data_IF_512195202953
#
_entry.id   IF_512195202953
#
_cell.length_a   1.000
_cell.length_b   1.000
_cell.length_c   1.000
_cell.angle_alpha   90.00
_cell.angle_beta   90.00
_cell.angle_gamma   90.00
#
_symmetry.space_group_name_H-M   'P 1'
#
loop_
_entity.id
_entity.type
_entity.pdbx_description
1 polymer ?
#
# COMPACT_ATOMS: atom_id res chain seq x y z
N UNK A 1 -6.99 -13.09 5.18
CA UNK A 1 -5.93 -13.14 4.40
C UNK A 1 -5.40 -14.03 3.05
N UNK A 2 -6.05 -15.32 3.54
CA UNK A 2 -5.59 -16.67 2.66
C UNK A 2 -5.09 -16.43 0.88
N UNK A 3 -6.64 -16.13 0.45
CA UNK A 3 -6.30 -15.71 -0.87
C UNK A 3 -6.05 -14.68 -1.43
N UNK A 4 -5.48 -13.32 -0.29
CA UNK A 4 -5.30 -11.95 -0.95
C UNK A 4 -3.57 -11.75 -1.22
N UNK A 5 -3.64 -10.92 -2.39
CA UNK A 5 -2.23 -10.81 -2.75
C UNK A 5 -2.19 -9.07 -2.04
N UNK A 6 -0.94 -8.63 -1.14
CA UNK A 6 -0.82 -7.46 -0.40
C UNK A 6 0.12 -6.74 -0.98
N UNK A 7 -0.22 -5.16 -1.31
CA UNK A 7 1.30 -4.16 -1.78
C UNK A 7 1.28 -3.67 -1.10
N UNK A 8 2.54 -3.68 -0.60
CA UNK A 8 2.66 -2.50 0.09
C UNK A 8 3.35 -1.40 -0.45
N UNK A 9 3.27 -0.15 -0.53
CA UNK A 9 3.53 1.16 -1.64
C UNK A 9 4.57 2.06 -0.47
N UNK A 10 4.81 2.10 0.50
CA UNK A 10 6.08 2.97 1.05
C UNK A 10 6.45 1.92 2.23
N UNK A 11 7.21 0.53 1.83
CA UNK A 11 7.17 -0.30 2.69
C UNK A 11 8.41 -0.47 4.03
N UNK A 12 9.10 0.49 3.66
CA UNK A 12 10.12 0.64 4.69
C UNK A 12 10.37 -0.78 4.92
N UNK A 13 10.87 -0.97 6.09
CA UNK A 13 11.19 -2.86 6.44
C UNK A 13 10.19 -3.61 6.56
N UNK A 14 9.02 -3.67 5.89
CA UNK A 14 8.51 -4.42 5.06
C UNK A 14 7.87 -5.08 6.24
N UNK A 15 7.42 -4.45 7.72
CA UNK A 15 6.65 -5.15 8.48
C UNK A 15 4.76 -5.57 8.14
N UNK A 16 4.33 -4.51 7.66
CA UNK A 16 3.11 -5.12 7.27
C UNK A 16 2.97 -6.08 6.27
N UNK A 17 3.64 -5.84 5.24
CA UNK A 17 3.45 -6.71 4.41
C UNK A 17 3.70 -8.09 4.93
N UNK A 18 4.73 -8.30 5.53
CA UNK A 18 5.54 -9.33 6.33
C UNK A 18 4.26 -10.18 7.28
N UNK A 19 3.99 -9.08 8.12
CA UNK A 19 2.93 -9.99 9.11
C UNK A 19 1.70 -9.92 8.34
N UNK A 20 1.21 -9.65 7.21
CA UNK A 20 0.29 -10.20 6.10
C UNK A 20 0.72 -11.77 5.76
N UNK A 21 2.05 -11.91 5.49
CA UNK A 21 2.43 -13.79 5.43
C UNK A 21 1.97 -14.22 5.81
N UNK A 22 2.62 -13.36 6.76
CA UNK A 22 2.44 -14.60 8.82
C UNK A 22 0.86 -14.76 9.34
N UNK A 23 0.37 -14.16 8.67
CA UNK A 23 -1.77 -14.20 8.59
C UNK A 23 -2.25 -14.72 7.30
N UNK A 24 -1.22 -15.27 6.39
CA UNK A 24 -1.65 -16.39 5.51
C UNK A 24 -1.89 -15.69 4.05
N UNK A 25 -1.16 -14.58 3.96
CA UNK A 25 -1.53 -13.61 2.56
C UNK A 25 -0.60 -14.48 1.30
N UNK A 26 -1.05 -14.71 0.40
CA UNK A 26 -0.46 -15.66 -0.68
C UNK A 26 1.15 -15.13 -1.09
N UNK A 27 1.03 -14.00 -1.65
CA UNK A 27 1.90 -12.98 -1.77
C UNK A 27 1.93 -11.66 -1.26
N UNK A 28 3.15 -11.39 -1.35
CA UNK A 28 3.46 -9.71 -0.45
C UNK A 28 4.58 -9.07 -2.05
N UNK A 29 4.03 -7.72 -2.00
CA UNK A 29 4.75 -7.08 -3.05
C UNK A 29 4.82 -5.64 -2.09
N UNK A 30 6.43 -5.70 -2.93
CA UNK A 30 7.03 -4.12 -1.30
C UNK A 30 7.42 -3.18 -2.52
N UNK A 31 7.51 -2.19 -2.47
CA UNK A 31 8.27 -1.16 -3.10
C UNK A 31 9.03 0.13 -2.09
N UNK A 32 9.59 0.12 -2.18
CA UNK A 32 11.17 1.37 -1.43
C UNK A 32 12.01 1.76 -2.37
N UNK A 33 11.70 3.14 -1.75
CA UNK A 33 12.57 3.72 -2.47
C UNK A 33 14.06 4.32 -1.92
N UNK A 34 14.23 4.18 -0.61
CA UNK A 34 15.45 4.20 0.19
C UNK A 34 16.18 3.14 0.37
N UNK A 35 17.67 3.39 -0.26
CA UNK A 35 18.28 2.09 -0.52
C UNK A 35 18.65 1.20 0.85
N UNK A 36 18.51 2.38 2.35
CA UNK A 36 18.96 1.25 3.06
C UNK A 36 17.91 0.83 3.96
N UNK A 37 16.77 1.51 3.57
CA UNK A 37 15.29 1.08 4.25
C UNK A 37 15.27 -0.43 3.19
N UNK A 38 15.47 -0.60 2.09
CA UNK A 38 15.16 -1.53 0.73
C UNK A 38 16.26 -2.86 1.09
N UNK A 39 17.44 -2.41 2.00
CA UNK A 39 18.70 -3.57 2.09
C UNK A 39 17.71 -4.39 3.69
N UNK A 40 17.05 -3.30 4.48
CA UNK A 40 16.35 -4.10 5.96
C UNK A 40 15.41 -4.70 5.60
N UNK A 41 14.90 -4.53 4.10
CA UNK A 41 13.34 -4.67 4.07
C UNK A 41 13.90 -6.42 3.08
N UNK A 42 15.12 -6.43 2.51
CA UNK A 42 15.33 -7.72 1.93
C UNK A 42 15.65 -8.80 3.10
N UNK A 43 16.20 -8.30 4.15
CA UNK A 43 17.15 -9.36 5.21
C UNK A 43 15.42 -9.67 6.00
N UNK A 44 14.82 -8.94 6.24
CA UNK A 44 13.44 -9.42 7.01
C UNK A 44 12.78 -10.41 5.81
N UNK A 45 12.49 -10.22 4.45
CA UNK A 45 11.71 -11.38 3.63
C UNK A 45 12.74 -12.42 3.86
N UNK A 46 13.99 -12.68 4.00
CA UNK A 46 14.76 -13.87 3.65
C UNK A 46 14.37 -14.46 5.17
N UNK A 47 13.89 -13.64 6.64
CA UNK A 47 13.52 -14.23 7.48
C UNK A 47 12.34 -14.56 7.85
N UNK A 48 11.54 -14.25 7.02
CA UNK A 48 10.55 -14.70 6.96
C UNK A 48 9.52 -15.61 6.13
N UNK A 49 9.87 -14.98 4.92
CA UNK A 49 9.61 -16.13 3.44
C UNK A 49 9.97 -15.63 2.35
N UNK A 50 10.96 -15.64 1.85
CA UNK A 50 11.22 -14.67 0.68
C UNK A 50 10.69 -15.46 -0.81
N UNK A 51 10.24 -16.42 -0.79
CA UNK A 51 9.35 -17.14 -1.83
C UNK A 51 8.26 -16.64 -1.99
N UNK A 52 7.69 -16.00 -1.03
CA UNK A 52 6.16 -15.30 -0.79
C UNK A 52 6.46 -13.75 -1.25
N UNK A 53 7.83 -13.21 -1.07
CA UNK A 53 7.99 -11.82 -1.42
C UNK A 53 8.87 -11.16 -2.72
N UNK A 54 7.90 -10.20 -3.15
CA UNK A 54 8.53 -9.46 -4.71
C UNK A 54 8.86 -7.93 -4.16
N UNK A 55 9.71 -7.66 -4.29
CA UNK A 55 10.49 -6.11 -3.67
C UNK A 55 11.35 -5.31 -5.07
N UNK A 56 11.05 -4.39 -4.68
CA UNK A 56 12.07 -3.43 -6.15
C UNK A 56 11.78 -1.88 -5.33
N UNK A 57 13.16 -1.62 -5.32
CA UNK A 57 13.61 -0.47 -5.16
C UNK A 57 13.25 0.69 -6.08
N UNK A 58 12.48 1.37 -5.55
CA UNK A 58 12.15 2.85 -6.79
C UNK A 58 10.88 3.32 -5.97
N UNK A 59 10.25 4.62 -7.32
CA UNK A 59 9.33 5.66 -6.65
C UNK A 59 8.37 4.40 -6.50
N UNK A 60 7.27 4.86 -5.11
CA UNK A 60 6.16 4.14 -5.29
C UNK A 60 4.81 4.18 -6.15
N UNK A 61 5.21 5.72 -7.00
CA UNK A 61 4.24 6.02 -8.12
C UNK A 61 4.17 5.61 -9.32
N UNK A 62 5.43 4.86 -9.63
CA UNK A 62 5.69 4.33 -10.74
C UNK A 62 5.78 3.06 -10.37
N UNK A 63 6.01 2.06 -9.23
CA UNK A 63 6.51 0.50 -9.25
C UNK A 63 5.22 0.20 -8.74
N UNK A 64 4.46 0.83 -7.91
CA UNK A 64 2.73 0.22 -7.18
C UNK A 64 2.32 0.32 -8.68
N UNK A 65 1.88 1.38 -9.40
CA UNK A 65 0.69 0.87 -10.54
C UNK A 65 1.58 -0.03 -11.76
N UNK A 66 2.63 -0.58 -11.89
CA UNK A 66 3.17 -1.41 -12.51
C UNK A 66 2.43 -3.13 -11.80
N UNK A 67 2.83 -2.93 -10.62
CA UNK A 67 2.35 -4.08 -10.22
C UNK A 67 1.33 -4.39 -9.99
N UNK A 68 0.15 -3.68 -10.05
CA UNK A 68 -1.38 -3.71 -9.81
C UNK A 68 -1.20 -4.02 -11.55
N UNK A 69 -0.85 -3.37 -12.40
CA UNK A 69 -1.29 -4.03 -14.06
C UNK A 69 -1.11 -5.20 -14.36
N UNK A 70 0.66 -6.00 -13.36
CA UNK A 70 0.88 -7.39 -13.62
C UNK A 70 0.22 -8.17 -13.04
N UNK A 71 -0.53 -7.59 -11.87
CA UNK A 71 -1.65 -8.32 -11.28
C UNK A 71 -3.34 -8.28 -11.65
N UNK A 72 -3.30 -7.59 -13.05
CA UNK A 72 -4.94 -7.35 -13.49
C UNK A 72 -5.58 -8.70 -13.47
N UNK A 73 -5.34 -9.22 -13.86
CA UNK A 73 -5.66 -10.91 -14.70
C UNK A 73 -5.32 -11.98 -13.39
N UNK A 74 -5.13 -11.58 -12.19
CA UNK A 74 -5.35 -12.67 -11.35
C UNK A 74 -6.43 -13.11 -10.96
N UNK A 75 -6.85 -14.47 -10.59
CA UNK A 75 -7.93 -14.54 -9.72
C UNK A 75 -7.84 -14.00 -8.35
N UNK A 76 -6.63 -13.90 -7.65
CA UNK A 76 -6.73 -13.40 -6.44
C UNK A 76 -7.08 -11.54 -6.07
N UNK A 77 -7.27 -11.60 -5.23
CA UNK A 77 -7.70 -10.20 -5.10
C UNK A 77 -6.86 -9.41 -4.79
N UNK A 78 -6.29 -7.98 -4.74
CA UNK A 78 -5.35 -7.37 -3.78
C UNK A 78 -5.59 -6.51 -2.73
N UNK A 79 -5.41 -6.69 -1.67
CA UNK A 79 -5.20 -5.41 -0.49
C UNK A 79 -4.16 -4.81 -0.79
N UNK A 80 -3.97 -3.08 -0.73
CA UNK A 80 -3.13 -1.96 -1.16
C UNK A 80 -2.61 -1.22 -0.37
N UNK A 81 -1.86 -1.47 0.65
CA UNK A 81 -1.33 -0.58 1.81
C UNK A 81 -0.79 0.43 1.11
N UNK A 82 -1.01 1.79 1.76
CA UNK A 82 -0.29 3.00 1.27
C UNK A 82 -0.20 3.99 2.59
N UNK A 83 0.83 3.60 3.20
CA UNK A 83 1.73 4.83 3.87
C UNK A 83 3.33 5.86 3.61
N UNK A 84 2.06 6.61 3.24
CA UNK A 84 3.22 8.25 2.99
C UNK A 84 4.06 8.81 4.25
N UNK A 85 5.15 8.86 4.38
CA UNK A 85 6.06 9.71 5.28
C UNK A 85 5.20 10.58 5.93
N UNK A 86 4.84 10.68 7.42
CA UNK A 86 4.65 11.61 7.95
C UNK A 86 4.89 13.35 7.96
N UNK A 87 6.17 12.93 8.27
CA UNK A 87 7.77 14.22 8.42
C UNK A 87 7.36 14.86 6.91
N UNK A 88 7.23 16.16 7.06
CA UNK A 88 6.87 17.43 6.10
C UNK A 88 8.21 18.15 5.94
N UNK A 89 8.40 17.29 5.52
CA UNK A 89 9.97 17.73 4.75
C UNK A 89 9.40 19.10 3.68
N UNK A 90 10.69 19.87 3.14
CA UNK A 90 10.65 20.73 2.17
C UNK A 90 10.68 19.27 0.79
N UNK A 91 9.68 19.77 0.19
CA UNK A 91 9.01 18.80 -1.18
C UNK A 91 8.38 18.06 -0.92
N UNK A 92 7.84 17.65 0.43
CA UNK A 92 7.01 16.22 0.61
C UNK A 92 5.54 16.79 1.07
N UNK A 93 5.38 17.57 0.95
CA UNK A 93 3.51 18.45 1.31
C UNK A 93 2.87 18.06 0.22
N UNK A 94 3.16 17.77 -0.62
CA UNK A 94 2.40 17.93 -2.13
C UNK A 94 2.09 15.61 -1.90
N UNK A 95 2.80 14.53 -0.88
CA UNK A 95 2.71 13.39 -0.64
C UNK A 95 1.15 12.65 -0.61
N UNK A 96 0.81 13.37 0.00
CA UNK A 96 -0.96 12.99 0.23
C UNK A 96 -1.68 13.48 -0.77
N UNK A 97 -1.38 14.15 -1.92
CA UNK A 97 -1.94 14.47 -3.20
C UNK A 97 -1.48 13.67 -4.20
N UNK A 98 -0.18 13.35 -4.17
CA UNK A 98 0.40 12.19 -5.49
C UNK A 98 -0.36 10.78 -4.73
N UNK A 99 -0.35 10.46 -3.57
CA UNK A 99 -0.94 9.16 -3.20
C UNK A 99 -2.32 9.21 -3.77
N UNK A 100 -3.35 10.25 -3.81
CA UNK A 100 -4.95 10.05 -3.55
C UNK A 100 -4.57 9.88 -5.61
N UNK A 101 -3.97 10.80 -5.94
CA UNK A 101 -3.63 10.35 -7.45
C UNK A 101 -3.33 9.15 -7.77
N UNK A 102 -2.25 8.61 -7.37
CA UNK A 102 -2.12 7.41 -7.63
C UNK A 102 -3.32 5.99 -7.61
N UNK A 103 -4.20 6.55 -6.67
CA UNK A 103 -5.17 5.57 -6.11
C UNK A 103 -6.63 5.84 -6.88
N UNK A 104 -6.73 7.06 -7.41
CA UNK A 104 -7.79 7.77 -8.28
C UNK A 104 -7.41 6.72 -10.00
N UNK A 105 -6.11 6.98 -10.07
CA UNK A 105 -5.55 6.01 -11.83
C UNK A 105 -5.95 4.63 -11.47
N UNK A 106 -6.74 3.90 -10.65
CA UNK A 106 -6.07 2.83 -10.57
C UNK A 106 -7.51 2.13 -11.36
N UNK A 107 -7.51 1.52 -12.10
CA UNK A 107 -8.31 0.78 -13.47
C UNK A 107 -8.16 -0.65 -13.69
N UNK A 108 -8.16 -1.53 -12.29
CA UNK A 108 -8.52 -2.83 -12.60
C UNK A 108 -9.68 -3.33 -11.57
N UNK A 109 -10.53 -4.42 -11.63
CA UNK A 109 -10.90 -5.10 -11.31
C UNK A 109 -11.52 -5.83 -9.90
N UNK A 110 -9.90 -6.29 -9.27
CA UNK A 110 -9.86 -6.76 -8.75
C UNK A 110 -9.05 -6.45 -7.33
N UNK A 111 -9.39 -5.19 -7.01
CA UNK A 111 -8.83 -4.99 -5.59
C UNK A 111 -9.96 -5.10 -4.77
N UNK A 112 -9.52 -5.52 -3.29
CA UNK A 112 -10.03 -5.66 -2.69
C UNK A 112 -10.27 -4.74 -1.63
N UNK A 113 -9.40 -4.00 -1.10
CA UNK A 113 -9.12 -3.24 0.17
C UNK A 113 -7.82 -2.25 -0.41
N UNK A 114 -8.15 -0.75 -0.24
CA UNK A 114 -7.20 0.03 -0.05
C UNK A 114 -6.83 0.89 1.56
N UNK A 115 -6.00 0.60 1.78
CA UNK A 115 -5.96 1.38 3.52
C UNK A 115 -4.77 2.13 2.77
N UNK A 116 -4.92 3.18 3.74
CA UNK A 116 -3.89 4.03 3.91
C UNK A 116 -3.99 5.17 5.21
N UNK A 117 -2.60 4.38 5.95
CA UNK A 117 -2.40 5.59 6.80
C UNK A 117 -1.66 7.29 7.03
N UNK A 118 -1.97 7.70 7.91
CA UNK A 118 -2.04 9.19 7.77
C UNK A 118 -2.16 9.77 8.85
N UNK A 119 -1.62 11.28 9.05
CA UNK A 119 -1.73 12.16 10.07
C UNK A 119 -2.80 11.83 10.41
N UNK A 120 -3.55 11.84 11.92
CA UNK A 120 -4.88 12.16 12.11
C UNK A 120 -5.66 13.20 11.94
N UNK A 121 -4.87 14.18 11.94
CA UNK A 121 -5.82 15.55 11.30
C UNK A 121 -5.63 15.67 10.18
N UNK A 122 -5.64 15.15 8.83
CA UNK A 122 -5.94 15.17 7.64
C UNK A 122 -7.62 14.47 7.25
N UNK A 123 -7.93 15.49 6.82
CA UNK A 123 -9.36 14.69 6.48
C UNK A 123 -9.58 14.28 4.90
N UNK A 124 -9.63 12.87 4.63
CA UNK A 124 -9.43 12.44 3.92
C UNK A 124 -10.62 12.47 2.98
N UNK A 125 -10.27 12.35 1.41
CA UNK A 125 -11.24 12.31 0.29
C UNK A 125 -12.43 11.35 0.41
N UNK A 126 -13.65 11.74 0.55
CA UNK A 126 -14.82 10.81 0.32
C UNK A 126 -14.41 9.62 -0.88
N UNK A 127 -14.08 10.11 -1.72
CA UNK A 127 -14.04 9.31 -2.96
C UNK A 127 -13.01 9.49 -3.75
N UNK A 128 -12.35 8.17 -4.11
CA UNK A 128 -11.07 7.68 -4.65
C UNK A 128 -10.45 7.49 -6.18
N UNK A 129 -11.41 8.18 -7.06
CA UNK A 129 -11.92 7.79 -8.73
C UNK A 129 -13.13 6.47 -8.13
N UNK A 130 -12.53 5.21 -8.18
CA UNK A 130 -13.73 3.86 -8.31
C UNK A 130 -13.65 3.75 -6.77
N UNK A 131 -13.11 4.55 -5.89
CA UNK A 131 -13.19 3.72 -4.61
C UNK A 131 -13.76 4.91 -3.55
N UNK A 132 -14.54 4.68 -2.70
CA UNK A 132 -15.11 5.04 -2.12
C UNK A 132 -14.81 4.83 -0.22
N UNK A 133 -14.19 6.04 0.82
CA UNK A 133 -13.70 5.64 1.74
C UNK A 133 -15.29 5.17 2.82
N UNK A 134 -14.61 4.24 3.75
CA UNK A 134 -15.83 3.38 4.54
C UNK A 134 -15.71 3.46 5.90
N UNK A 135 -14.57 3.84 6.39
CA UNK A 135 -14.25 4.25 7.69
C UNK A 135 -12.92 4.59 7.96
N UNK A 136 -12.43 5.15 8.48
CA UNK A 136 -11.41 6.15 9.39
C UNK A 136 -10.74 5.73 10.66
N UNK A 137 -10.21 5.00 10.98
CA UNK A 137 -9.70 4.63 12.57
C UNK A 137 -8.75 5.05 13.24
N UNK A 138 -8.63 6.02 14.00
CA UNK A 138 -7.44 6.87 14.84
C UNK A 138 -6.96 6.38 15.94
N UNK A 139 -5.65 6.58 15.96
CA UNK A 139 -4.66 5.82 17.09
C UNK A 139 -3.99 7.01 16.94
N UNK A 140 -4.08 8.43 18.23
CA UNK A 140 -3.11 8.97 18.46
C UNK A 140 -2.80 10.15 17.23
N UNK A 141 -1.97 9.79 16.83
CA UNK A 141 -1.68 10.88 15.47
C UNK A 141 -1.58 10.60 14.44
N UNK A 142 -1.85 8.96 14.42
CA UNK A 142 -1.83 8.46 12.94
C UNK A 142 -3.45 7.95 12.83
N UNK A 143 -3.58 7.85 11.64
CA UNK A 143 -5.31 6.90 11.20
C UNK A 143 -4.80 6.26 10.50
N UNK A 144 -5.65 5.01 10.24
CA UNK A 144 -6.13 4.26 8.80
C UNK A 144 -7.44 4.15 8.35
N UNK A 145 -7.24 4.85 6.94
CA UNK A 145 -8.60 5.38 6.19
C UNK A 145 -8.87 4.11 4.85
N UNK A 146 -10.25 3.17 5.05
CA UNK A 146 -10.41 1.87 4.47
C UNK A 146 -11.38 2.19 3.30
N UNK A 147 -10.47 2.11 1.88
CA UNK A 147 -11.13 2.27 0.63
C UNK A 147 -11.56 1.04 0.01
N UNK A 148 -12.87 0.85 -0.28
CA UNK A 148 -13.49 0.20 -1.23
C UNK A 148 -13.63 0.58 -2.24
N UNK A 149 -14.49 -0.24 -3.95
CA UNK A 149 -14.94 0.18 -4.49
C UNK A 149 -16.73 0.30 -4.40
N UNK A 150 -16.70 1.55 -4.92
CA UNK A 150 -17.82 2.43 -4.54
C UNK A 150 -19.24 1.47 -5.35
N UNK A 151 -20.26 1.59 -4.08
CA UNK A 151 -21.56 0.41 -4.30
C UNK A 151 -22.45 1.13 -5.26
N UNK A 152 -22.96 1.17 -6.62
CA UNK A 152 -24.23 0.98 -7.51
C UNK A 152 -25.34 0.72 -6.74
#
# INVERSE_FOLDING_TARGET
MEWKIFIESFAGSGSIGLEAISRGAKRAYFVELDRNSYQILLKNCRAVDMEKCQTVQGNTFVQTPLFIDFLKNSKDEIVLYVDPPFDYRDGMEDIYEKSFTMIKNIDVDNIYMIIVEHVSTLEMPEVLGRFSLNKTKKFGKSALSYYFYTQE
#
